data_IF_867332189437
#
_entry.id   IF_867332189437
#
_cell.length_a   1.000
_cell.length_b   1.000
_cell.length_c   1.000
_cell.angle_alpha   90.00
_cell.angle_beta   90.00
_cell.angle_gamma   90.00
#
_symmetry.space_group_name_H-M   'P 1'
#
loop_
_entity.id
_entity.type
_entity.pdbx_description
1 polymer ?
#
# COMPACT_ATOMS: atom_id res chain seq x y z
N UNK A 1 19.51 10.98 67.69
CA UNK A 1 18.42 9.78 67.20
C UNK A 1 17.57 10.30 66.32
N UNK A 2 16.63 11.55 66.48
CA UNK A 2 15.54 12.54 65.81
C UNK A 2 16.34 12.81 64.68
N UNK A 3 17.62 12.84 64.33
CA UNK A 3 18.06 13.44 63.16
C UNK A 3 18.34 12.10 61.85
N UNK A 4 18.29 10.84 62.58
CA UNK A 4 18.14 9.94 61.73
C UNK A 4 16.86 9.76 61.59
N UNK A 5 16.00 9.79 62.31
CA UNK A 5 14.61 9.31 62.01
C UNK A 5 13.76 10.39 60.55
N UNK A 6 14.55 11.87 60.68
CA UNK A 6 14.11 12.58 59.60
C UNK A 6 14.78 12.16 58.32
N UNK A 7 15.69 11.63 58.20
CA UNK A 7 15.92 11.50 56.55
C UNK A 7 15.56 9.99 56.54
N UNK A 8 14.90 9.25 57.29
CA UNK A 8 14.44 7.76 56.95
C UNK A 8 13.05 8.41 56.54
N UNK A 9 11.92 9.20 57.15
CA UNK A 9 10.98 9.85 56.74
C UNK A 9 10.81 10.51 55.26
N UNK A 10 11.92 11.17 55.38
CA UNK A 10 12.39 12.11 54.24
C UNK A 10 12.38 10.83 52.79
N UNK A 11 13.15 9.87 52.96
CA UNK A 11 13.15 8.77 51.77
C UNK A 11 12.07 7.68 51.80
N UNK A 12 11.47 7.90 52.45
CA UNK A 12 9.97 6.91 52.69
C UNK A 12 9.41 8.29 51.76
N UNK A 13 9.27 9.01 52.13
CA UNK A 13 8.56 10.10 51.44
C UNK A 13 8.47 10.20 49.47
N UNK A 14 10.01 10.16 48.97
CA UNK A 14 10.41 10.48 47.72
C UNK A 14 9.98 9.15 47.22
N UNK A 15 10.37 8.01 48.36
CA UNK A 15 10.04 6.47 47.27
C UNK A 15 8.31 6.90 47.00
N UNK A 16 7.67 7.00 48.13
CA UNK A 16 6.49 7.19 47.88
C UNK A 16 5.66 8.07 46.48
N UNK A 17 6.03 8.91 46.24
CA UNK A 17 6.03 9.94 45.29
C UNK A 17 6.56 9.77 43.46
N UNK A 18 7.78 8.03 43.59
CA UNK A 18 8.10 7.72 42.94
C UNK A 18 6.94 6.74 42.33
N UNK A 19 5.96 6.12 42.93
CA UNK A 19 5.16 5.27 42.52
C UNK A 19 4.04 6.17 41.66
N UNK A 20 3.98 7.46 42.01
CA UNK A 20 2.59 8.07 41.18
C UNK A 20 3.01 9.30 40.10
N UNK A 21 4.02 9.32 39.60
CA UNK A 21 4.88 9.60 37.77
C UNK A 21 4.25 9.02 36.90
N UNK A 22 3.18 8.67 36.48
CA UNK A 22 2.94 8.62 35.20
C UNK A 22 3.54 9.39 33.97
N UNK A 23 4.30 8.81 33.12
CA UNK A 23 4.90 9.36 32.45
C UNK A 23 3.79 10.02 31.06
N UNK A 24 3.42 11.13 30.65
CA UNK A 24 2.74 11.62 29.81
C UNK A 24 2.48 10.73 28.56
N UNK A 25 1.56 10.41 28.50
CA UNK A 25 1.06 9.77 26.54
C UNK A 25 0.93 10.77 25.92
N UNK A 26 1.92 11.21 24.74
CA UNK A 26 2.15 11.93 24.09
C UNK A 26 0.84 11.47 23.14
N UNK A 27 0.08 13.05 23.10
CA UNK A 27 -1.57 13.01 22.22
C UNK A 27 -0.45 13.71 20.74
N UNK A 28 -0.53 12.91 20.02
CA UNK A 28 -0.26 12.88 18.27
C UNK A 28 -1.49 13.64 17.88
N UNK A 29 -1.29 14.35 17.14
CA UNK A 29 -2.24 15.31 16.75
C UNK A 29 -2.28 15.20 14.67
N UNK A 30 -2.42 13.90 14.24
CA UNK A 30 -2.35 14.82 12.86
C UNK A 30 -3.56 15.28 12.02
N UNK A 31 -3.35 16.11 11.53
CA UNK A 31 -3.82 16.87 10.97
C UNK A 31 -3.96 16.39 9.57
N UNK A 32 -5.00 15.93 8.51
CA UNK A 32 -4.65 15.90 7.65
C UNK A 32 -5.77 16.42 6.58
N UNK A 33 -5.66 16.56 5.94
CA UNK A 33 -6.79 17.34 4.36
C UNK A 33 -7.33 16.40 4.10
N UNK A 34 -8.91 17.25 3.69
CA UNK A 34 -9.56 15.49 3.58
C UNK A 34 -9.53 15.33 2.33
N UNK A 35 -8.70 16.03 1.45
CA UNK A 35 -8.75 15.57 0.13
C UNK A 35 -6.89 14.43 0.02
N UNK A 36 -6.05 13.98 1.15
CA UNK A 36 -5.90 13.12 1.05
C UNK A 36 -6.59 11.79 1.02
N UNK A 37 -7.54 11.93 1.49
CA UNK A 37 -8.49 10.49 1.65
C UNK A 37 -8.88 9.97 0.01
N UNK A 38 -9.26 10.90 -0.74
CA UNK A 38 -9.47 10.71 -2.06
C UNK A 38 -7.97 10.34 -2.47
N UNK A 39 -7.19 10.95 -2.59
CA UNK A 39 -6.08 10.56 -3.27
C UNK A 39 -5.52 9.11 -2.60
N UNK A 40 -5.61 8.93 -1.83
CA UNK A 40 -5.41 7.38 -0.86
C UNK A 40 -6.47 6.56 -1.74
N UNK A 41 -7.97 6.70 -2.04
CA UNK A 41 -8.78 6.08 -2.58
C UNK A 41 -8.53 5.71 -4.40
N UNK A 42 -8.18 7.02 -4.96
CA UNK A 42 -7.76 6.89 -6.54
C UNK A 42 -6.17 6.02 -6.42
N UNK A 43 -5.09 6.12 -5.44
CA UNK A 43 -4.37 5.59 -5.43
C UNK A 43 -4.05 3.52 -4.56
N UNK A 44 -5.34 3.52 -4.47
CA UNK A 44 -6.07 2.27 -4.50
C UNK A 44 -5.60 1.00 -5.28
N UNK A 45 -4.33 0.50 -5.54
CA UNK A 45 -3.95 -0.13 -6.32
C UNK A 45 -4.13 -1.09 -6.95
N UNK A 46 -4.38 -0.79 -8.55
CA UNK A 46 -4.95 -1.78 -9.51
C UNK A 46 -4.08 -3.46 -8.96
N UNK A 47 -3.40 -3.43 -8.31
CA UNK A 47 -2.97 -4.74 -7.11
C UNK A 47 -4.11 -5.06 -6.40
N UNK A 48 -4.94 -4.15 -5.74
CA UNK A 48 -5.92 -4.79 -5.05
C UNK A 48 -7.09 -5.36 -5.76
N UNK A 49 -7.34 -4.19 -6.57
CA UNK A 49 -8.54 -4.84 -7.64
C UNK A 49 -8.70 -6.16 -9.25
N UNK A 50 -9.10 -6.52 -9.06
CA UNK A 50 -9.04 -7.73 -9.68
C UNK A 50 -9.06 -7.57 -11.50
N UNK A 51 -8.45 -6.91 -12.10
CA UNK A 51 -8.28 -6.41 -13.51
C UNK A 51 -8.46 -7.34 -14.71
N UNK A 52 -9.90 -7.67 -15.20
CA UNK A 52 -9.92 -8.27 -16.36
C UNK A 52 -9.09 -8.06 -17.75
N UNK A 53 -8.49 -8.88 -18.44
CA UNK A 53 -8.36 -8.67 -19.65
C UNK A 53 -8.63 -9.49 -20.71
N UNK A 54 -8.66 -8.57 -21.97
CA UNK A 54 -9.42 -9.79 -22.97
C UNK A 54 -8.23 -10.31 -23.55
N UNK A 55 -8.02 -11.65 -23.79
CA UNK A 55 -7.04 -11.85 -24.67
C UNK A 55 -8.13 -12.68 -25.98
N UNK A 56 -6.99 -11.74 -27.45
CA UNK A 56 -8.02 -11.82 -28.60
C UNK A 56 -7.23 -13.47 -29.36
N UNK A 57 -6.16 -13.48 -28.99
CA UNK A 57 -4.81 -14.42 -29.70
C UNK A 57 -3.98 -15.03 -28.42
N UNK A 58 -3.88 -16.75 -29.18
CA UNK A 58 -2.84 -17.26 -28.37
C UNK A 58 -2.38 -18.32 -29.61
N UNK A 59 -1.25 -18.36 -29.92
CA UNK A 59 -0.16 -19.21 -30.80
C UNK A 59 1.49 -19.17 -30.41
N UNK A 60 2.55 -20.18 -30.88
CA UNK A 60 3.26 -20.40 -30.86
C UNK A 60 3.98 -19.33 -31.94
N UNK A 61 3.70 -18.64 -32.71
CA UNK A 61 3.86 -18.52 -33.70
C UNK A 61 4.10 -16.65 -33.76
N UNK A 62 5.08 -15.97 -33.65
CA UNK A 62 5.26 -14.37 -33.54
C UNK A 62 4.42 -13.64 -34.55
N UNK A 63 4.75 -14.35 -35.46
CA UNK A 63 4.20 -13.58 -37.20
C UNK A 63 2.41 -13.12 -36.85
N UNK A 64 2.12 -14.80 -36.84
CA UNK A 64 0.72 -14.80 -36.54
C UNK A 64 -0.09 -13.83 -35.47
N UNK A 65 1.05 -13.66 -34.24
CA UNK A 65 0.28 -13.00 -32.77
C UNK A 65 0.55 -11.23 -33.91
N UNK A 66 1.16 -10.82 -34.50
CA UNK A 66 1.98 -9.76 -34.45
C UNK A 66 0.73 -9.12 -35.94
N UNK A 67 0.56 -10.51 -36.97
CA UNK A 67 -0.81 -10.19 -37.85
C UNK A 67 -2.08 -9.73 -37.43
N UNK A 68 -2.11 -10.65 -36.09
CA UNK A 68 -4.12 -10.58 -35.44
C UNK A 68 -3.71 -9.59 -34.40
N UNK A 69 -2.66 -8.60 -34.07
CA UNK A 69 -2.93 -7.58 -33.38
C UNK A 69 -2.67 -6.62 -34.57
N UNK A 70 -2.14 -6.30 -35.59
CA UNK A 70 -2.95 -5.39 -36.74
C UNK A 70 -4.09 -5.36 -37.26
N UNK A 71 -4.35 -6.42 -37.56
CA UNK A 71 -6.02 -6.76 -37.84
C UNK A 71 -6.69 -6.38 -36.83
N UNK A 72 -6.91 -6.71 -35.55
CA UNK A 72 -7.06 -6.12 -34.09
C UNK A 72 -7.35 -4.28 -34.04
N UNK A 73 -5.99 -4.08 -34.01
CA UNK A 73 -5.92 -2.36 -34.62
C UNK A 73 -6.65 -1.56 -35.50
N UNK A 74 -6.81 -1.86 -36.39
CA UNK A 74 -7.53 -1.82 -38.07
C UNK A 74 -8.89 -2.15 -37.82
N UNK A 75 -9.66 -2.72 -36.80
CA UNK A 75 -10.76 -2.70 -36.77
C UNK A 75 -11.33 -1.85 -35.72
N UNK A 76 -10.46 -1.48 -34.45
CA UNK A 76 -10.80 -1.26 -33.17
C UNK A 76 -9.49 -0.16 -33.04
N UNK A 77 -9.55 1.14 -33.62
CA UNK A 77 -8.16 1.88 -33.71
C UNK A 77 -8.33 2.26 -32.14
N UNK A 78 -8.91 2.64 -31.61
CA UNK A 78 -9.35 3.56 -30.27
C UNK A 78 -9.06 2.59 -28.79
N UNK A 79 -8.89 1.14 -28.77
CA UNK A 79 -8.61 0.17 -28.48
C UNK A 79 -7.12 -0.17 -28.54
N UNK A 80 -6.17 -0.52 -27.32
CA UNK A 80 -4.86 -0.71 -27.12
C UNK A 80 -4.50 -2.16 -27.16
N UNK A 81 -3.61 -2.84 -27.89
CA UNK A 81 -3.69 -4.35 -28.34
C UNK A 81 -2.08 -4.29 -27.55
N UNK A 82 -1.71 -5.26 -26.82
CA UNK A 82 -0.22 -5.58 -26.35
C UNK A 82 0.11 -7.28 -27.05
N UNK A 83 0.86 -7.42 -27.12
CA UNK A 83 1.74 -8.99 -27.77
C UNK A 83 2.45 -9.17 -26.09
N UNK A 84 1.91 -10.30 -25.33
CA UNK A 84 2.79 -10.78 -24.00
C UNK A 84 3.01 -12.34 -24.38
N UNK A 85 4.34 -12.16 -24.27
CA UNK A 85 4.98 -13.39 -24.74
C UNK A 85 4.79 -14.15 -23.30
N UNK A 86 4.32 -15.47 -23.52
CA UNK A 86 3.83 -16.71 -22.13
C UNK A 86 4.61 -18.21 -22.64
N UNK A 87 5.23 -18.38 -22.34
CA UNK A 87 5.73 -19.62 -22.39
C UNK A 87 4.75 -21.09 -22.40
N UNK A 88 4.85 -21.70 -23.67
CA UNK A 88 5.59 -21.59 -25.22
C UNK A 88 4.87 -20.70 -26.11
N UNK A 89 3.70 -20.04 -25.76
CA UNK A 89 3.21 -18.92 -26.55
C UNK A 89 3.32 -17.31 -26.50
N UNK A 90 2.91 -16.45 -27.63
CA UNK A 90 2.44 -15.36 -27.83
C UNK A 90 0.96 -14.94 -27.58
N UNK A 91 0.66 -14.50 -26.82
CA UNK A 91 -0.64 -13.94 -26.89
C UNK A 91 -0.91 -12.20 -26.84
N UNK A 92 -1.65 -12.22 -27.53
CA UNK A 92 -2.40 -10.67 -27.70
C UNK A 92 -3.55 -10.40 -27.07
N UNK A 93 -3.46 -9.31 -25.78
CA UNK A 93 -4.53 -8.55 -25.17
C UNK A 93 -4.85 -7.25 -25.18
N UNK A 94 -5.97 -7.09 -24.99
CA UNK A 94 -6.16 -5.91 -24.41
C UNK A 94 -6.99 -5.45 -23.53
#
# INVERSE_FOLDING_TARGET
MTLKIKYISTTILLIALSFSIHAQEGEVRVTQDSDIDKLLEFKKDIKTSKVYRIQIYDSPDPDKAQREKANFLNSFSEWPAEIVWNTPNYKVWI
#
